data_IF_121171252973
#
_entry.id   IF_121171252973
#
_cell.length_a   1.000
_cell.length_b   1.000
_cell.length_c   1.000
_cell.angle_alpha   90.00
_cell.angle_beta   90.00
_cell.angle_gamma   90.00
#
_symmetry.space_group_name_H-M   'P 1'
#
loop_
_entity.id
_entity.type
_entity.pdbx_description
1 polymer ?
#
# COMPACT_ATOMS: atom_id res chain seq x y z
N UNK A 1 -6.67 -25.76 -14.70
CA UNK A 1 -5.89 -24.68 -14.82
C UNK A 1 -4.20 -25.29 -14.56
N UNK A 2 -3.27 -25.13 -15.42
CA UNK A 2 -1.75 -25.17 -15.55
C UNK A 2 -1.45 -24.51 -14.36
N UNK A 3 -0.81 -24.99 -13.27
CA UNK A 3 0.29 -24.83 -12.26
C UNK A 3 1.59 -24.66 -12.46
N UNK A 4 2.03 -23.47 -12.03
CA UNK A 4 3.75 -23.16 -11.92
C UNK A 4 4.26 -24.46 -11.95
N UNK A 5 5.23 -25.32 -13.08
CA UNK A 5 5.91 -26.25 -12.92
C UNK A 5 7.71 -26.00 -12.82
N UNK A 6 8.03 -26.57 -11.89
CA UNK A 6 9.99 -26.30 -11.79
C UNK A 6 10.22 -27.34 -12.87
N UNK A 7 11.33 -27.00 -13.91
CA UNK A 7 12.15 -27.47 -14.74
C UNK A 7 13.68 -27.25 -14.22
N UNK A 8 13.96 -28.74 -14.43
CA UNK A 8 15.83 -28.67 -14.03
C UNK A 8 16.28 -28.80 -15.24
N UNK A 9 16.85 -27.63 -16.08
CA UNK A 9 17.74 -27.77 -17.10
C UNK A 9 19.26 -28.44 -16.70
N UNK A 10 19.49 -28.99 -17.67
CA UNK A 10 20.97 -29.24 -17.52
C UNK A 10 21.97 -28.12 -17.42
N UNK A 11 23.12 -28.50 -16.54
CA UNK A 11 24.04 -27.76 -16.26
C UNK A 11 24.91 -27.25 -17.59
N UNK A 12 25.03 -25.75 -17.38
CA UNK A 12 26.05 -25.31 -18.56
C UNK A 12 27.32 -25.55 -18.56
N UNK A 13 27.89 -26.18 -17.78
CA UNK A 13 29.63 -26.54 -17.38
C UNK A 13 29.55 -27.67 -18.14
N UNK A 14 28.52 -28.77 -17.58
CA UNK A 14 28.87 -30.14 -18.15
C UNK A 14 28.69 -29.74 -19.77
N UNK A 15 27.67 -29.04 -20.54
CA UNK A 15 27.60 -29.04 -21.55
C UNK A 15 28.98 -28.14 -22.36
N UNK A 16 29.40 -27.34 -22.27
CA UNK A 16 30.67 -26.91 -22.13
C UNK A 16 31.75 -27.86 -22.06
N UNK A 17 32.26 -28.72 -20.87
CA UNK A 17 32.73 -29.95 -21.14
C UNK A 17 32.65 -30.62 -22.40
N UNK A 18 31.27 -31.23 -22.81
CA UNK A 18 30.88 -31.54 -23.91
C UNK A 18 31.68 -31.09 -25.06
N UNK A 19 30.90 -29.84 -25.38
CA UNK A 19 31.87 -29.27 -26.48
C UNK A 19 33.30 -29.36 -26.53
N UNK A 20 34.25 -29.26 -25.50
CA UNK A 20 35.83 -29.61 -25.24
C UNK A 20 36.04 -30.57 -25.72
N UNK A 21 35.22 -31.92 -25.30
CA UNK A 21 35.31 -33.43 -25.99
C UNK A 21 35.09 -33.54 -27.06
N UNK A 22 33.86 -32.23 -27.90
CA UNK A 22 33.41 -32.44 -29.30
C UNK A 22 34.72 -32.14 -30.28
N UNK A 23 35.58 -30.90 -29.89
CA UNK A 23 36.68 -30.27 -30.11
C UNK A 23 37.49 -31.29 -30.51
N UNK A 24 37.98 -31.55 -29.49
CA UNK A 24 38.72 -32.60 -29.98
C UNK A 24 39.03 -34.27 -29.98
N UNK A 25 37.76 -34.27 -30.31
CA UNK A 25 37.18 -35.20 -31.44
C UNK A 25 37.32 -35.17 -32.91
N UNK A 26 36.52 -34.02 -32.80
CA UNK A 26 36.82 -33.31 -35.04
C UNK A 26 38.55 -33.22 -34.77
N UNK A 27 39.05 -32.73 -33.80
CA UNK A 27 40.59 -32.77 -34.35
C UNK A 27 41.59 -33.62 -34.70
N UNK A 28 41.14 -35.11 -33.63
CA UNK A 28 41.65 -36.10 -33.93
C UNK A 28 40.85 -36.57 -35.12
N UNK A 29 40.04 -36.61 -35.26
CA UNK A 29 39.15 -37.23 -36.70
C UNK A 29 39.57 -36.76 -37.89
N UNK A 30 39.97 -35.27 -38.02
CA UNK A 30 40.52 -34.58 -39.01
C UNK A 30 42.42 -34.70 -39.21
N UNK A 31 42.82 -35.30 -38.32
CA UNK A 31 44.05 -35.69 -38.38
C UNK A 31 44.48 -36.92 -38.70
N UNK A 32 43.77 -38.43 -38.18
CA UNK A 32 44.04 -39.86 -37.98
C UNK A 32 42.94 -40.19 -39.87
N UNK A 33 41.88 -39.34 -40.00
CA UNK A 33 41.14 -39.60 -41.28
C UNK A 33 41.45 -39.29 -42.73
N UNK A 34 41.58 -38.39 -42.41
CA UNK A 34 41.35 -36.76 -43.78
C UNK A 34 40.44 -36.89 -44.79
N UNK A 35 39.18 -37.28 -44.13
CA UNK A 35 38.39 -37.03 -44.59
C UNK A 35 37.46 -35.77 -43.89
N UNK A 36 35.89 -35.52 -44.99
CA UNK A 36 35.01 -34.40 -44.38
C UNK A 36 34.43 -34.84 -43.17
N UNK A 37 34.28 -35.89 -42.54
CA UNK A 37 33.23 -36.43 -41.36
C UNK A 37 33.53 -35.17 -40.02
N UNK A 38 35.09 -34.46 -40.21
CA UNK A 38 34.84 -33.92 -38.83
C UNK A 38 34.08 -32.80 -39.34
N UNK A 39 33.48 -32.34 -40.46
CA UNK A 39 32.37 -31.26 -40.66
C UNK A 39 31.21 -31.46 -39.63
N UNK A 40 30.71 -32.70 -39.30
CA UNK A 40 29.61 -33.32 -38.42
C UNK A 40 29.38 -32.76 -36.89
N UNK A 41 31.11 -32.62 -36.53
CA UNK A 41 31.12 -32.10 -34.91
C UNK A 41 30.80 -30.62 -35.14
N UNK A 42 31.67 -29.98 -35.83
CA UNK A 42 31.35 -28.62 -36.37
C UNK A 42 30.05 -27.86 -36.23
N UNK A 43 29.20 -28.90 -37.16
CA UNK A 43 27.52 -28.51 -36.93
C UNK A 43 26.90 -28.85 -35.74
N UNK A 44 27.29 -29.91 -34.88
CA UNK A 44 26.89 -30.07 -33.58
C UNK A 44 26.91 -28.79 -32.95
N UNK A 45 28.41 -28.80 -32.78
CA UNK A 45 28.39 -27.29 -31.98
C UNK A 45 27.88 -26.05 -32.05
N UNK A 46 27.66 -26.14 -33.73
CA UNK A 46 26.49 -24.85 -33.84
C UNK A 46 25.29 -24.93 -33.53
N UNK A 47 25.05 -26.52 -33.37
CA UNK A 47 23.74 -26.52 -32.51
C UNK A 47 23.10 -25.84 -30.97
N UNK A 48 24.64 -26.59 -30.60
CA UNK A 48 24.72 -26.86 -28.75
C UNK A 48 24.65 -25.00 -28.67
N UNK A 49 24.99 -24.13 -29.54
CA UNK A 49 25.30 -22.80 -29.16
C UNK A 49 24.91 -22.07 -28.07
N UNK A 50 23.40 -21.95 -29.23
CA UNK A 50 22.17 -21.45 -28.91
C UNK A 50 21.33 -21.59 -27.96
N UNK A 51 21.25 -23.05 -27.09
CA UNK A 51 21.12 -23.34 -26.16
C UNK A 51 21.46 -22.64 -24.70
N UNK A 52 22.15 -22.06 -24.36
CA UNK A 52 23.22 -21.55 -23.12
C UNK A 52 22.16 -20.48 -22.97
N UNK A 53 21.84 -20.42 -21.42
CA UNK A 53 21.51 -19.34 -20.87
C UNK A 53 21.81 -19.01 -19.31
N UNK A 54 22.02 -18.16 -18.90
CA UNK A 54 21.95 -17.56 -17.10
C UNK A 54 21.19 -16.71 -17.00
N UNK A 55 20.49 -17.72 -15.89
CA UNK A 55 19.19 -17.26 -15.02
C UNK A 55 20.46 -16.62 -13.85
N UNK A 56 19.93 -15.10 -13.30
CA UNK A 56 20.60 -14.30 -12.27
C UNK A 56 20.07 -14.27 -10.81
N UNK A 57 20.09 -14.10 -9.76
CA UNK A 57 19.32 -13.92 -8.50
C UNK A 57 18.20 -13.25 -8.73
N UNK A 58 17.45 -13.89 -8.07
CA UNK A 58 16.12 -13.18 -8.49
C UNK A 58 15.31 -12.82 -9.43
N UNK A 59 15.90 -13.63 -10.87
CA UNK A 59 15.11 -13.73 -12.05
C UNK A 59 15.14 -15.13 -12.09
N UNK A 60 13.82 -15.71 -12.68
CA UNK A 60 13.49 -16.67 -13.24
C UNK A 60 13.42 -16.61 -14.82
N UNK A 61 13.57 -17.72 -15.67
CA UNK A 61 13.36 -18.25 -16.76
C UNK A 61 12.50 -19.06 -17.10
N UNK A 62 11.01 -18.58 -17.59
CA UNK A 62 9.67 -19.59 -18.65
C UNK A 62 10.48 -20.03 -19.56
N UNK A 63 10.12 -21.49 -19.63
CA UNK A 63 10.66 -22.05 -20.72
C UNK A 63 8.98 -22.33 -21.37
N UNK A 64 9.11 -22.62 -23.02
CA UNK A 64 8.16 -22.68 -23.90
C UNK A 64 8.96 -23.79 -24.89
N UNK A 65 8.22 -24.43 -25.16
CA UNK A 65 8.72 -25.49 -26.59
C UNK A 65 7.30 -25.77 -27.46
N UNK A 66 7.40 -25.49 -28.65
CA UNK A 66 6.78 -25.18 -29.53
C UNK A 66 5.26 -25.21 -28.83
N UNK A 67 5.21 -24.06 -28.37
CA UNK A 67 3.85 -23.61 -27.77
C UNK A 67 3.81 -24.28 -26.54
N UNK A 68 4.36 -25.18 -25.99
CA UNK A 68 3.64 -26.02 -24.65
C UNK A 68 4.61 -25.53 -23.74
N UNK A 69 3.94 -25.02 -22.57
CA UNK A 69 4.67 -24.90 -21.42
C UNK A 69 5.61 -25.80 -20.32
N UNK A 70 6.68 -25.63 -20.55
CA UNK A 70 7.41 -26.87 -19.98
C UNK A 70 7.88 -26.75 -18.51
N UNK A 71 7.92 -25.69 -18.08
CA UNK A 71 8.35 -25.01 -17.29
C UNK A 71 9.16 -23.83 -16.46
N UNK A 72 9.11 -23.68 -15.06
CA UNK A 72 10.27 -22.61 -14.97
C UNK A 72 11.41 -22.47 -14.29
N UNK A 73 12.44 -22.59 -14.44
CA UNK A 73 14.13 -21.97 -13.62
C UNK A 73 14.01 -20.99 -12.80
N UNK A 74 13.82 -20.95 -11.57
CA UNK A 74 13.93 -19.95 -10.65
C UNK A 74 15.44 -20.22 -10.11
N UNK A 75 15.64 -20.92 -9.76
CA UNK A 75 17.88 -21.21 -9.37
C UNK A 75 18.39 -20.52 -10.11
N UNK A 76 19.10 -19.57 -9.70
CA UNK A 76 19.97 -18.76 -10.13
C UNK A 76 21.73 -19.77 -11.20
N UNK A 77 21.69 -19.30 -12.11
CA UNK A 77 22.65 -20.56 -12.79
C UNK A 77 23.14 -20.34 -14.38
N UNK A 78 23.81 -21.22 -14.76
CA UNK A 78 24.51 -21.44 -16.12
C UNK A 78 23.78 -22.67 -16.84
N UNK A 79 23.25 -22.48 -17.83
CA UNK A 79 22.34 -23.70 -17.77
C UNK A 79 22.01 -23.68 -19.26
N UNK A 80 22.10 -24.81 -19.63
CA UNK A 80 21.86 -25.38 -20.76
C UNK A 80 20.33 -26.17 -21.14
N UNK A 81 19.73 -25.91 -22.61
CA UNK A 81 18.63 -26.57 -22.81
C UNK A 81 18.68 -26.50 -24.55
N UNK A 82 17.75 -27.30 -25.15
CA UNK A 82 17.70 -27.41 -26.15
C UNK A 82 17.25 -25.72 -27.26
N UNK A 83 18.16 -25.60 -28.23
CA UNK A 83 17.63 -24.44 -29.01
C UNK A 83 15.94 -23.97 -29.54
N UNK A 84 15.56 -24.63 -29.39
CA UNK A 84 14.11 -24.35 -29.76
C UNK A 84 13.20 -23.92 -28.66
N UNK A 85 14.09 -23.92 -27.43
CA UNK A 85 12.92 -23.32 -26.26
C UNK A 85 13.32 -21.97 -26.43
N UNK A 86 11.66 -21.13 -26.52
CA UNK A 86 11.73 -20.04 -26.17
C UNK A 86 11.69 -19.62 -24.89
N UNK A 87 12.86 -18.85 -24.45
CA UNK A 87 12.81 -18.32 -22.84
C UNK A 87 12.53 -16.88 -22.98
N UNK A 88 11.60 -16.47 -21.70
CA UNK A 88 11.02 -15.49 -21.42
C UNK A 88 11.66 -15.01 -19.91
N UNK A 89 12.49 -14.04 -19.78
CA UNK A 89 12.55 -13.46 -18.58
C UNK A 89 12.02 -13.10 -17.55
N UNK A 90 11.21 -13.59 -16.29
CA UNK A 90 10.82 -13.03 -15.45
C UNK A 90 11.71 -12.36 -14.42
N UNK A 91 11.62 -11.16 -13.80
CA UNK A 91 11.95 -10.82 -12.74
C UNK A 91 11.22 -10.95 -11.52
N UNK A 92 11.71 -11.54 -10.57
CA UNK A 92 10.81 -12.10 -8.95
C UNK A 92 11.87 -10.88 -7.81
N UNK A 93 12.02 -9.36 -8.22
CA UNK A 93 12.56 -9.14 -7.30
C UNK A 93 11.45 -7.81 -7.06
N UNK A 94 11.27 -7.62 -5.53
CA UNK A 94 10.23 -6.76 -4.92
C UNK A 94 10.38 -5.38 -6.46
N UNK A 95 9.17 -4.74 -6.48
CA UNK A 95 9.06 -3.37 -7.42
C UNK A 95 8.15 -2.58 -6.13
N UNK A 96 8.02 -1.25 -6.20
CA UNK A 96 7.22 -0.25 -6.02
C UNK A 96 6.53 0.40 -7.04
N UNK A 97 5.33 0.43 -6.57
CA UNK A 97 4.53 1.34 -7.51
C UNK A 97 3.92 3.07 -6.69
N UNK A 98 4.48 3.64 -6.68
CA UNK A 98 3.46 5.52 -6.86
C UNK A 98 2.17 5.37 -7.35
N UNK A 99 1.45 5.18 -7.41
CA UNK A 99 0.33 5.01 -7.76
C UNK A 99 -0.02 6.64 -8.43
N UNK A 100 -0.30 7.18 -9.37
CA UNK A 100 -0.86 8.48 -9.65
C UNK A 100 -2.25 8.93 -8.77
N UNK A 101 -2.41 10.29 -8.17
CA UNK A 101 -3.14 10.45 -7.84
C UNK A 101 -4.60 10.35 -8.18
N UNK A 102 -5.99 9.86 -7.88
CA UNK A 102 -7.01 9.75 -9.00
C UNK A 102 -7.84 10.90 -7.89
N UNK A 103 -8.99 11.25 -8.54
CA UNK A 103 -10.12 11.78 -7.57
C UNK A 103 -11.64 10.49 -8.15
N UNK A 104 -11.83 10.62 -6.92
CA UNK A 104 -12.45 9.52 -6.70
C UNK A 104 -13.54 10.19 -5.74
N UNK A 105 -14.85 9.46 -5.35
CA UNK A 105 -15.75 9.79 -4.40
C UNK A 105 -16.02 9.12 -2.98
N UNK A 106 -16.27 9.80 -1.83
CA UNK A 106 -15.64 8.93 -0.89
C UNK A 106 -17.30 8.37 -0.59
N UNK A 107 -17.63 7.24 0.21
CA UNK A 107 -18.66 6.87 1.25
C UNK A 107 -20.10 7.81 0.85
N UNK A 108 -19.74 9.41 1.13
CA UNK A 108 -20.20 10.53 1.66
C UNK A 108 -20.69 11.40 0.38
N UNK A 109 -20.31 10.53 -0.82
CA UNK A 109 -20.32 10.68 -2.20
C UNK A 109 -19.55 12.47 -2.25
N UNK A 110 -18.50 13.02 -1.26
CA UNK A 110 -17.57 13.76 -1.49
C UNK A 110 -16.55 13.38 -2.63
N UNK A 111 -15.66 14.74 -2.95
CA UNK A 111 -14.82 14.06 -3.98
C UNK A 111 -13.30 14.62 -2.96
N UNK A 112 -13.07 13.28 -3.13
CA UNK A 112 -11.25 13.28 -2.80
C UNK A 112 -10.11 12.45 -3.74
N UNK A 113 -8.99 13.15 -3.46
CA UNK A 113 -8.03 12.81 -4.36
C UNK A 113 -6.90 11.73 -3.28
N UNK A 114 -6.59 10.76 -3.73
CA UNK A 114 -6.65 9.55 -3.10
C UNK A 114 -5.04 8.88 -3.95
N UNK A 115 -3.53 8.74 -3.44
CA UNK A 115 -2.94 8.00 -4.02
C UNK A 115 -2.37 7.11 -3.20
N UNK A 116 -2.02 5.68 -3.61
CA UNK A 116 -1.49 4.51 -3.18
C UNK A 116 0.19 4.22 -3.45
N UNK A 117 0.92 3.95 -2.50
CA UNK A 117 2.19 2.99 -2.78
C UNK A 117 1.65 1.53 -2.55
N UNK A 118 2.11 0.83 -3.41
CA UNK A 118 1.88 -0.56 -3.79
C UNK A 118 3.39 -1.10 -3.29
N UNK A 119 3.70 -2.49 -2.98
CA UNK A 119 4.84 -3.13 -3.00
C UNK A 119 4.54 -4.57 -3.08
N UNK A 120 5.16 -4.90 -4.36
CA UNK A 120 4.70 -6.51 -4.70
C UNK A 120 6.11 -7.18 -5.99
N UNK A 121 5.76 -8.64 -5.80
CA UNK A 121 6.69 -9.13 -6.69
C UNK A 121 5.79 -10.63 -7.18
N UNK A 122 6.33 -10.78 -8.48
CA UNK A 122 5.97 -11.83 -9.28
C UNK A 122 5.81 -13.70 -8.29
N UNK A 123 5.15 -13.94 -7.91
CA UNK A 123 5.20 -15.05 -7.43
C UNK A 123 5.20 -16.49 -8.22
N UNK A 124 4.17 -16.71 -8.95
CA UNK A 124 3.74 -17.41 -10.14
C UNK A 124 4.00 -16.70 -11.20
N UNK A 125 5.36 -17.38 -11.60
CA UNK A 125 5.73 -16.40 -13.05
C UNK A 125 4.58 -17.30 -14.55
N UNK A 126 3.79 -18.58 -13.85
CA UNK A 126 3.37 -18.98 -15.18
C UNK A 126 2.11 -17.95 -15.30
N UNK A 127 1.41 -17.23 -14.68
CA UNK A 127 0.50 -16.82 -14.71
C UNK A 127 0.85 -15.10 -14.76
N UNK A 128 1.74 -14.56 -14.58
CA UNK A 128 2.66 -13.16 -14.33
C UNK A 128 2.69 -13.29 -16.41
N UNK A 129 3.07 -15.09 -17.61
CA UNK A 129 3.44 -14.90 -18.67
C UNK A 129 2.62 -15.10 -19.42
N UNK A 130 1.64 -16.02 -18.76
CA UNK A 130 0.13 -16.03 -19.80
C UNK A 130 -1.02 -16.35 -19.54
N UNK A 131 -1.48 -15.97 -18.39
CA UNK A 131 -2.68 -15.42 -17.73
C UNK A 131 -2.79 -13.84 -17.84
N UNK A 132 -1.92 -12.76 -18.40
CA UNK A 132 -2.33 -11.52 -18.85
C UNK A 132 -1.43 -11.41 -19.86
N UNK A 133 -1.60 -10.06 -20.22
CA UNK A 133 -0.69 -9.85 -21.65
C UNK A 133 0.28 -9.14 -20.89
N UNK A 134 0.42 -8.30 -20.43
CA UNK A 134 0.98 -7.12 -19.38
C UNK A 134 0.81 -7.14 -17.70
N UNK A 135 1.67 -8.20 -16.99
CA UNK A 135 1.46 -7.95 -15.52
C UNK A 135 1.74 -6.66 -14.81
N UNK A 136 2.69 -5.86 -15.61
CA UNK A 136 2.97 -4.45 -15.10
C UNK A 136 1.98 -3.61 -15.24
N UNK A 137 1.32 -3.54 -16.22
CA UNK A 137 -0.07 -2.48 -16.31
C UNK A 137 -1.22 -3.21 -16.10
N UNK A 138 -1.18 -4.14 -15.54
CA UNK A 138 -2.39 -4.81 -15.09
C UNK A 138 -2.46 -4.38 -13.52
N UNK A 139 -1.31 -4.95 -12.76
CA UNK A 139 -1.11 -4.15 -11.86
C UNK A 139 -1.47 -2.70 -11.09
N UNK A 140 -0.98 -1.79 -12.35
CA UNK A 140 -1.56 -0.42 -12.12
C UNK A 140 -2.93 0.27 -12.52
N UNK A 141 -3.81 -0.87 -13.08
CA UNK A 141 -5.30 -0.57 -13.36
C UNK A 141 -6.15 -1.52 -12.44
N UNK A 142 -5.66 -2.69 -11.74
CA UNK A 142 -6.20 -3.21 -10.41
C UNK A 142 -5.54 -2.55 -8.91
N UNK A 143 -4.55 -1.25 -9.16
CA UNK A 143 -4.87 -0.23 -7.83
C UNK A 143 -5.46 0.46 -7.74
N UNK A 144 -5.93 1.37 -9.07
CA UNK A 144 -6.87 2.02 -9.21
C UNK A 144 -8.13 1.57 -9.13
N UNK A 145 -8.73 0.42 -9.37
CA UNK A 145 -9.69 -0.40 -9.12
C UNK A 145 -9.97 -0.37 -7.89
N UNK A 146 -8.93 -0.48 -7.18
CA UNK A 146 -8.95 -1.11 -6.07
C UNK A 146 -9.13 -0.04 -4.70
N UNK A 147 -8.19 1.55 -5.17
CA UNK A 147 -8.26 2.48 -4.65
C UNK A 147 -9.88 3.32 -4.88
N UNK A 148 -10.52 3.35 -5.90
CA UNK A 148 -12.26 3.26 -6.08
C UNK A 148 -12.99 2.59 -5.40
N UNK A 149 -12.96 1.27 -5.37
CA UNK A 149 -13.78 0.60 -4.49
C UNK A 149 -13.60 0.80 -2.91
N UNK A 150 -12.62 1.09 -2.22
CA UNK A 150 -12.52 1.13 -0.77
C UNK A 150 -12.45 2.62 -0.70
N UNK A 151 -12.20 3.69 -1.53
CA UNK A 151 -12.97 5.15 -0.94
C UNK A 151 -14.51 5.41 -1.04
N UNK A 152 -14.91 4.35 -2.03
CA UNK A 152 -16.28 4.04 -2.34
C UNK A 152 -16.93 3.44 -0.61
N UNK A 153 -16.16 3.01 0.01
CA UNK A 153 -16.89 1.81 1.49
C UNK A 153 -16.88 2.53 2.22
N UNK A 154 -15.55 3.48 3.04
CA UNK A 154 -15.23 4.61 3.59
C UNK A 154 -15.10 5.79 3.13
N UNK A 155 -16.04 6.68 4.22
CA UNK A 155 -16.20 8.52 4.68
C UNK A 155 -14.54 8.71 4.59
N UNK A 156 -13.95 10.07 4.53
CA UNK A 156 -12.86 10.58 3.82
C UNK A 156 -12.64 11.13 5.49
N UNK A 157 -13.64 11.33 6.35
CA UNK A 157 -13.65 12.11 7.52
C UNK A 157 -15.32 11.90 8.40
N UNK A 158 -15.14 11.86 9.39
CA UNK A 158 -16.35 11.69 10.73
C UNK A 158 -16.46 13.17 10.93
N UNK A 159 -17.84 13.25 10.66
CA UNK A 159 -17.78 15.43 11.23
C UNK A 159 -19.19 14.99 12.39
N UNK A 160 -19.74 13.80 12.33
CA UNK A 160 -20.27 13.29 13.69
C UNK A 160 -19.84 13.00 14.96
N UNK A 161 -19.60 13.42 16.47
CA UNK A 161 -18.76 12.39 17.08
C UNK A 161 -19.19 11.04 17.13
N UNK A 162 -19.13 10.27 16.41
CA UNK A 162 -19.31 8.79 16.76
C UNK A 162 -17.86 8.45 16.27
N UNK A 163 -16.84 8.65 17.34
CA UNK A 163 -15.76 7.59 17.38
C UNK A 163 -15.63 6.17 16.60
N UNK A 164 -16.76 5.85 16.82
CA UNK A 164 -17.10 4.27 16.28
C UNK A 164 -16.62 4.11 14.68
N UNK A 165 -16.70 5.11 14.13
CA UNK A 165 -17.13 4.81 12.94
C UNK A 165 -15.44 5.07 11.62
N UNK A 166 -14.81 3.78 11.18
CA UNK A 166 -13.73 3.91 10.90
C UNK A 166 -13.70 5.06 9.38
N UNK A 167 -12.91 5.68 9.17
CA UNK A 167 -12.64 6.19 8.40
C UNK A 167 -11.41 5.91 7.22
N UNK A 168 -11.26 6.90 5.93
CA UNK A 168 -9.87 6.87 5.82
C UNK A 168 -8.89 7.79 6.10
N UNK A 169 -9.06 8.43 6.59
CA UNK A 169 -8.49 9.80 7.74
C UNK A 169 -8.24 8.69 8.88
N UNK A 170 -8.84 8.15 9.71
CA UNK A 170 -8.19 7.76 10.99
C UNK A 170 -8.12 6.40 11.11
N UNK A 171 -8.18 5.50 10.02
CA UNK A 171 -8.45 4.26 10.20
C UNK A 171 -7.18 3.08 9.70
N UNK A 172 -5.77 4.19 9.05
CA UNK A 172 -4.74 4.22 8.86
C UNK A 172 -4.58 2.31 9.16
N UNK A 173 -4.10 1.87 9.89
CA UNK A 173 -4.19 0.32 9.38
C UNK A 173 -4.66 -0.94 9.16
N UNK A 174 -6.27 -0.48 9.69
CA UNK A 174 -7.25 -0.92 9.20
C UNK A 174 -7.52 -0.69 7.71
N UNK A 175 -7.97 0.13 7.37
CA UNK A 175 -7.66 0.53 5.59
C UNK A 175 -6.65 0.01 5.34
N UNK A 176 -4.93 0.20 5.38
CA UNK A 176 -4.00 -0.39 4.55
C UNK A 176 -4.32 -1.69 4.24
N UNK A 177 -4.77 -2.47 5.37
CA UNK A 177 -5.28 -3.67 5.50
C UNK A 177 -6.16 -4.53 4.46
N UNK A 178 -7.33 -3.52 4.87
CA UNK A 178 -8.60 -3.77 3.92
C UNK A 178 -8.27 -3.73 2.11
N UNK A 179 -6.97 -2.86 1.84
CA UNK A 179 -6.61 -2.45 0.86
C UNK A 179 -5.77 -3.38 0.56
N UNK A 180 -4.47 -4.07 1.03
CA UNK A 180 -3.75 -5.27 0.23
C UNK A 180 -4.89 -6.47 0.59
N UNK A 181 -5.47 -6.37 1.40
CA UNK A 181 -6.76 -8.26 1.09
C UNK A 181 -7.59 -7.59 -0.45
N UNK A 182 -7.93 -6.73 -0.72
CA UNK A 182 -8.50 -6.59 -1.90
C UNK A 182 -7.99 -6.14 -3.02
N UNK A 183 -6.24 -6.09 -3.05
CA UNK A 183 -5.50 -5.79 -4.18
C UNK A 183 -5.08 -7.92 -4.12
N UNK A 184 -4.69 -8.46 -3.07
CA UNK A 184 -4.49 -9.53 -2.79
C UNK A 184 -5.30 -10.46 -3.83
N UNK A 185 -6.67 -10.31 -3.80
CA UNK A 185 -7.70 -11.35 -4.53
C UNK A 185 -7.57 -10.77 -5.59
N UNK A 186 -7.41 -9.28 -6.36
CA UNK A 186 -7.29 -8.91 -7.43
C UNK A 186 -5.92 -9.36 -8.36
N UNK A 187 -4.71 -9.54 -7.38
CA UNK A 187 -3.89 -9.83 -8.41
C UNK A 187 -3.23 -11.35 -8.21
N UNK A 188 -4.12 -12.17 -7.67
CA UNK A 188 -3.67 -13.30 -7.40
C UNK A 188 -3.84 -14.20 -9.12
N UNK A 189 -4.74 -13.33 -9.81
CA UNK A 189 -4.81 -13.92 -11.70
C UNK A 189 -3.72 -13.67 -12.13
N UNK A 190 -2.74 -12.88 -11.54
CA UNK A 190 -1.65 -12.40 -12.99
C UNK A 190 -0.54 -13.46 -11.51
N UNK A 191 -0.94 -14.19 -10.30
CA UNK A 191 0.34 -14.54 -9.64
C UNK A 191 1.21 -13.65 -9.28
N UNK A 192 0.79 -12.76 -8.74
CA UNK A 192 1.46 -11.33 -8.36
C UNK A 192 1.51 -11.39 -6.80
N UNK A 193 1.92 -11.21 -5.80
CA UNK A 193 2.25 -11.33 -4.43
C UNK A 193 2.34 -9.50 -3.91
N UNK A 194 1.01 -9.51 -3.58
CA UNK A 194 1.40 -8.47 -2.71
C UNK A 194 2.10 -7.99 -1.66
N UNK A 195 3.02 -7.39 -0.96
CA UNK A 195 3.62 -7.40 0.14
C UNK A 195 3.38 -6.54 0.77
N UNK A 196 3.07 -5.10 0.65
CA UNK A 196 2.16 -3.90 0.88
C UNK A 196 1.73 -3.43 0.45
N UNK A 197 0.40 -2.38 0.86
CA UNK A 197 -0.14 -1.39 0.43
C UNK A 197 -0.61 0.07 1.55
N UNK A 198 -0.35 0.67 0.87
CA UNK A 198 -0.47 2.03 2.28
C UNK A 198 -0.99 3.07 1.15
N UNK A 199 -2.04 3.70 1.65
CA UNK A 199 -2.57 5.28 1.52
C UNK A 199 -1.09 6.14 1.34
N UNK A 200 -0.40 7.10 0.09
CA UNK A 200 0.33 7.93 0.51
C UNK A 200 -0.39 9.54 0.62
N UNK A 201 -1.52 9.21 -0.20
CA UNK A 201 -1.93 10.63 -0.39
C UNK A 201 -3.59 10.72 -0.72
N UNK A 202 -3.94 11.35 0.16
CA UNK A 202 -5.11 11.63 0.67
C UNK A 202 -5.79 12.62 1.36
N UNK A 203 -6.45 13.41 0.36
CA UNK A 203 -7.14 15.03 0.25
C UNK A 203 -8.27 15.17 0.12
N UNK A 204 -9.26 15.76 0.26
CA UNK A 204 -10.36 16.76 -0.51
C UNK A 204 -9.58 17.26 -1.62
N UNK A 205 -10.75 17.39 -2.85
CA UNK A 205 -10.37 17.50 -4.20
C UNK A 205 -10.31 19.08 -4.21
N UNK A 206 -9.73 20.08 -4.69
CA UNK A 206 -9.56 21.40 -4.82
C UNK A 206 -11.33 22.02 -5.07
N UNK A 207 -12.01 21.95 -5.61
CA UNK A 207 -12.97 22.54 -5.48
C UNK A 207 -13.74 22.26 -4.61
N UNK A 208 -13.51 21.40 -3.23
CA UNK A 208 -14.76 21.15 -1.97
C UNK A 208 -13.19 21.85 -0.51
N UNK A 209 -12.64 21.87 -1.04
CA UNK A 209 -11.61 22.04 -0.05
C UNK A 209 -11.82 23.11 0.89
N UNK A 210 -11.83 24.41 0.59
CA UNK A 210 -12.32 25.47 1.11
C UNK A 210 -13.15 25.58 1.93
N UNK A 211 -14.70 24.68 1.41
CA UNK A 211 -16.14 24.61 1.95
C UNK A 211 -15.98 23.48 3.13
N UNK A 212 -14.97 22.54 2.84
CA UNK A 212 -14.94 21.37 4.20
C UNK A 212 -13.63 21.96 5.23
N UNK A 213 -12.69 22.84 5.12
CA UNK A 213 -12.42 23.23 5.69
C UNK A 213 -12.87 24.35 6.66
N UNK A 214 -13.57 25.00 6.08
CA UNK A 214 -14.83 25.92 7.25
C UNK A 214 -15.54 25.29 7.63
N UNK A 215 -16.14 23.92 7.01
CA UNK A 215 -16.82 22.78 8.03
C UNK A 215 -16.19 22.39 9.33
N UNK A 216 -14.59 22.04 8.89
CA UNK A 216 -13.62 20.81 10.29
C UNK A 216 -13.43 22.48 11.15
N UNK A 217 -13.52 23.60 10.78
CA UNK A 217 -13.31 25.24 11.61
C UNK A 217 -14.51 25.26 12.72
N UNK A 218 -15.37 24.94 12.08
CA UNK A 218 -16.89 25.26 12.65
C UNK A 218 -17.09 24.14 13.83
N UNK A 219 -17.14 23.31 13.50
CA UNK A 219 -17.37 21.73 14.03
C UNK A 219 -16.17 21.85 15.28
N UNK A 220 -15.10 22.05 14.83
CA UNK A 220 -13.71 22.51 15.98
C UNK A 220 -14.18 23.01 17.11
N UNK A 221 -14.77 24.72 16.79
CA UNK A 221 -14.72 25.88 17.61
C UNK A 221 -16.35 25.47 18.59
N UNK A 222 -17.23 24.60 17.55
CA UNK A 222 -18.50 24.15 18.34
C UNK A 222 -17.89 23.06 19.82
N UNK A 223 -17.51 22.05 19.05
CA UNK A 223 -16.46 21.31 20.13
C UNK A 223 -15.34 21.77 21.11
N UNK A 224 -14.62 22.52 20.73
CA UNK A 224 -14.35 23.26 22.17
C UNK A 224 -14.64 24.36 22.41
N UNK A 225 -15.93 24.86 22.96
CA UNK A 225 -16.73 25.25 22.98
C UNK A 225 -17.67 24.99 23.91
N UNK A 226 -18.04 24.00 24.03
CA UNK A 226 -18.94 22.42 24.52
C UNK A 226 -17.81 22.06 25.66
N UNK A 227 -16.35 22.20 25.38
CA UNK A 227 -15.36 21.73 26.42
C UNK A 227 -14.92 22.71 27.23
N UNK A 228 -15.32 23.87 26.89
CA UNK A 228 -15.14 25.48 27.76
C UNK A 228 -16.16 25.29 28.81
N UNK A 229 -17.63 25.26 28.03
CA UNK A 229 -19.06 25.20 29.21
C UNK A 229 -18.62 24.30 29.92
N UNK A 230 -18.48 22.54 29.55
CA UNK A 230 -18.58 21.56 30.41
C UNK A 230 -17.62 21.91 31.64
N UNK A 231 -15.94 22.45 31.26
CA UNK A 231 -14.76 22.58 32.18
C UNK A 231 -15.42 23.64 33.10
N UNK A 232 -16.21 24.76 33.11
CA UNK A 232 -16.80 25.96 33.64
C UNK A 232 -17.51 25.40 34.69
N UNK A 233 -18.43 24.85 34.59
CA UNK A 233 -19.92 23.61 34.96
C UNK A 233 -19.00 23.35 36.33
N UNK A 234 -17.87 22.38 35.61
CA UNK A 234 -17.25 21.04 36.95
C UNK A 234 -16.13 22.37 37.59
N UNK A 235 -15.85 23.36 37.19
CA UNK A 235 -14.92 24.54 38.49
C UNK A 235 -15.80 24.84 39.08
N UNK A 236 -17.12 25.59 38.37
CA UNK A 236 -18.03 25.97 39.74
C UNK A 236 -18.73 25.39 40.89
N UNK A 237 -18.88 24.51 39.84
CA UNK A 237 -19.40 22.72 41.35
C UNK A 237 -18.68 22.83 42.28
N UNK A 238 -17.62 22.36 41.65
CA UNK A 238 -15.91 22.26 42.77
C UNK A 238 -16.01 23.38 43.91
N UNK A 239 -16.06 25.05 43.14
CA UNK A 239 -15.88 25.94 43.85
C UNK A 239 -17.34 26.07 44.83
N UNK A 240 -18.86 25.98 44.72
CA UNK A 240 -19.45 25.62 46.21
C UNK A 240 -19.17 23.97 46.75
N UNK A 241 -18.91 23.54 46.08
CA UNK A 241 -18.69 22.47 46.92
C UNK A 241 -17.37 22.70 48.28
N UNK A 242 -16.50 22.82 48.04
CA UNK A 242 -15.57 23.64 48.60
C UNK A 242 -15.93 24.56 49.28
N UNK A 243 -16.46 25.56 49.11
CA UNK A 243 -16.68 26.90 49.77
C UNK A 243 -17.70 26.41 50.89
N UNK A 244 -18.80 25.49 50.64
CA UNK A 244 -19.49 25.06 51.80
C UNK A 244 -18.83 23.86 52.78
N UNK A 245 -18.18 22.65 52.31
CA UNK A 245 -17.25 21.88 53.11
C UNK A 245 -16.22 22.55 54.27
N UNK A 246 -15.67 23.98 53.93
CA UNK A 246 -14.72 24.70 54.83
C UNK A 246 -15.57 25.64 55.51
N UNK A 247 -16.72 25.72 55.27
CA UNK A 247 -17.77 26.40 56.39
C UNK A 247 -17.54 28.10 56.21
N UNK A 248 -16.87 28.03 55.03
CA UNK A 248 -16.93 29.42 54.71
C UNK A 248 -17.47 30.90 54.50
N UNK A 249 -19.08 30.44 54.15
CA UNK A 249 -19.82 31.00 53.79
C UNK A 249 -21.56 30.08 53.74
N UNK A 250 -22.43 30.42 54.69
CA UNK A 250 -23.71 29.85 54.33
C UNK A 250 -24.21 30.60 53.26
N UNK A 251 -24.45 30.05 51.81
CA UNK A 251 -24.66 30.19 50.88
C UNK A 251 -26.60 29.67 51.03
N UNK A 252 -27.35 30.55 50.78
CA UNK A 252 -28.83 29.97 50.39
C UNK A 252 -28.59 29.96 48.74
N UNK A 253 -30.26 29.24 48.71
CA UNK A 253 -30.15 28.71 47.19
C UNK A 253 -30.10 30.35 46.06
N UNK A 254 -30.64 31.27 46.21
CA UNK A 254 -30.69 32.53 45.61
C UNK A 254 -29.20 33.23 45.63
N UNK A 255 -28.17 32.99 46.36
CA UNK A 255 -26.68 33.75 46.73
C UNK A 255 -26.07 32.81 45.70
N UNK A 256 -26.65 31.21 46.09
CA UNK A 256 -25.60 30.24 45.10
C UNK A 256 -25.66 30.33 43.28
N UNK A 257 -27.69 30.64 42.93
CA UNK A 257 -27.60 31.18 41.94
C UNK A 257 -27.16 31.77 41.27
N UNK A 258 -26.82 33.35 41.94
CA UNK A 258 -26.12 34.55 41.98
C UNK A 258 -24.86 34.19 41.25
N UNK A 259 -23.56 33.42 42.18
CA UNK A 259 -22.46 32.98 42.58
C UNK A 259 -22.51 32.20 41.39
N UNK A 260 -23.18 31.44 40.83
CA UNK A 260 -22.85 30.59 39.48
C UNK A 260 -23.26 31.30 38.23
N UNK A 261 -24.24 32.00 38.54
CA UNK A 261 -24.17 32.98 36.78
C UNK A 261 -23.20 33.83 36.48
N UNK A 262 -22.56 34.41 37.96
CA UNK A 262 -21.60 35.54 37.84
C UNK A 262 -20.05 34.92 37.09
N UNK A 263 -19.78 33.15 37.70
CA UNK A 263 -18.69 32.34 37.49
C UNK A 263 -18.74 32.15 36.06
N UNK A 264 -20.33 32.01 35.78
CA UNK A 264 -19.98 31.23 34.59
C UNK A 264 -20.33 32.09 33.48
N UNK A 265 -20.54 33.52 33.52
CA UNK A 265 -19.95 34.90 32.67
C UNK A 265 -18.81 34.86 32.74
N UNK A 266 -17.95 34.83 33.35
CA UNK A 266 -16.50 35.32 33.38
C UNK A 266 -15.54 33.41 32.88
N UNK A 267 -16.32 33.00 33.30
CA UNK A 267 -15.55 31.87 32.80
C UNK A 267 -16.12 30.98 31.06
N UNK A 268 -16.71 31.34 31.00
CA UNK A 268 -17.81 30.83 29.58
C UNK A 268 -16.94 32.42 28.19
N UNK A 269 -16.92 33.52 28.84
CA UNK A 269 -16.35 34.53 28.42
C UNK A 269 -15.30 34.63 27.30
N UNK A 270 -15.38 35.09 25.72
CA UNK A 270 -14.10 34.93 24.92
C UNK A 270 -13.40 36.44 25.43
N UNK A 271 -13.46 37.39 25.76
CA UNK A 271 -12.64 38.23 26.52
C UNK A 271 -12.14 37.96 27.76
N UNK A 272 -11.33 38.60 28.43
CA UNK A 272 -10.88 38.87 29.53
C UNK A 272 -11.57 39.41 30.38
N UNK A 273 -12.09 39.22 31.60
CA UNK A 273 -12.92 39.74 31.86
C UNK A 273 -11.95 40.98 33.19
N UNK A 274 -12.38 42.53 33.28
CA UNK A 274 -12.18 43.50 33.32
C UNK A 274 -12.93 43.58 35.20
N UNK A 275 -12.32 43.08 36.06
CA UNK A 275 -12.70 43.55 37.28
C UNK A 275 -13.13 44.69 37.60
N UNK A 276 -14.44 44.91 37.45
CA UNK A 276 -14.82 46.07 38.25
C UNK A 276 -15.49 46.44 39.68
N UNK A 277 -14.37 46.63 40.24
CA UNK A 277 -14.45 46.49 42.00
C UNK A 277 -15.57 47.65 42.08
N UNK A 278 -16.63 47.67 42.28
CA UNK A 278 -17.11 48.53 43.03
C UNK A 278 -17.37 49.01 44.30
N UNK A 279 -16.09 49.81 44.83
CA UNK A 279 -15.43 50.60 45.68
C UNK A 279 -16.73 51.45 46.36
N UNK A 280 -18.02 50.94 47.03
CA UNK A 280 -18.95 51.07 47.69
C UNK A 280 -18.62 52.08 48.67
N UNK A 281 -19.20 53.43 48.70
CA UNK A 281 -19.44 54.01 49.90
C UNK A 281 -19.30 53.68 50.87
N UNK A 282 -18.65 53.42 52.42
CA UNK A 282 -19.21 52.98 53.53
C UNK A 282 -19.88 54.55 54.21
N UNK A 283 -21.18 53.83 54.38
CA UNK A 283 -21.85 54.84 55.19
C UNK A 283 -23.21 53.75 55.40
#
# INVERSE_FOLDING_TARGET
MNNEKGFSPMSGLLMVAAIFVNIGLATAGFYYLQNAYPAIFVLIILFILPGFFIVNPNESSVLVLFGDYKGTVKHNGFYWVLPFYVRRKVSLRARNIDSATIKVNDKLANPIKIGVVLVWRVDDTFKASFDVDDYVHFVDIQTDAAIRKIAGEYAYDNFDDDESEITLRSGGKEIDHRLEESLRERLDIAGIEVMEARINYLAYSEEIAQAMLKRQQATAIIAARHKIVEGAVEMVKMAIEQLSANGVVELDDERKAAMVSNLMVVLVSDKDASPIVNSGSIY
#
